data_IF_594908026162
#
_entry.id   IF_594908026162
#
_cell.length_a   1.000
_cell.length_b   1.000
_cell.length_c   1.000
_cell.angle_alpha   90.00
_cell.angle_beta   90.00
_cell.angle_gamma   90.00
#
_symmetry.space_group_name_H-M   'P 1'
#
loop_
_entity.id
_entity.type
_entity.pdbx_description
1 polymer ?
#
# COMPACT_ATOMS: atom_id res chain seq x y z
N UNK A 1 49.88 2.25 -52.77
CA UNK A 1 49.73 3.54 -52.69
C UNK A 1 48.67 4.05 -51.63
N UNK A 2 49.44 4.37 -50.82
CA UNK A 2 49.63 5.75 -49.87
C UNK A 2 48.37 6.71 -50.07
N UNK A 3 47.57 6.81 -48.74
CA UNK A 3 48.50 7.83 -48.13
C UNK A 3 47.79 8.25 -46.76
N UNK A 4 48.46 8.31 -45.66
CA UNK A 4 48.14 8.68 -44.16
C UNK A 4 47.64 10.45 -44.34
N UNK A 5 46.90 10.45 -43.56
CA UNK A 5 46.82 12.32 -42.89
C UNK A 5 46.40 12.03 -41.24
N UNK A 6 47.14 12.35 -40.48
CA UNK A 6 47.12 12.32 -39.26
C UNK A 6 46.66 14.19 -38.95
N UNK A 7 46.24 14.58 -38.32
CA UNK A 7 46.01 15.83 -37.54
C UNK A 7 45.35 15.77 -36.01
N UNK A 8 46.01 15.87 -35.38
CA UNK A 8 46.35 16.95 -33.85
C UNK A 8 45.40 17.55 -33.13
N UNK A 9 45.54 17.23 -31.97
CA UNK A 9 45.28 17.51 -30.46
C UNK A 9 45.06 19.34 -30.49
N UNK A 10 43.79 19.95 -29.81
CA UNK A 10 44.18 20.82 -28.66
C UNK A 10 43.28 20.79 -27.72
N UNK A 11 44.12 20.49 -26.60
CA UNK A 11 43.59 20.95 -24.66
C UNK A 11 43.07 22.58 -25.02
N UNK A 12 42.31 22.59 -24.05
CA UNK A 12 42.56 23.47 -23.25
C UNK A 12 41.73 23.29 -22.05
N UNK A 13 42.46 23.43 -21.03
CA UNK A 13 42.34 23.63 -19.42
C UNK A 13 41.58 24.68 -18.95
N UNK A 14 41.11 24.43 -17.56
CA UNK A 14 40.90 25.05 -16.39
C UNK A 14 39.28 25.65 -16.79
N UNK A 15 38.32 25.71 -15.26
CA UNK A 15 39.17 26.14 -14.28
C UNK A 15 38.04 26.35 -13.50
N UNK A 16 38.19 25.75 -11.88
CA UNK A 16 37.08 25.70 -10.47
C UNK A 16 36.62 26.91 -10.46
N UNK A 17 35.18 26.54 -9.89
CA UNK A 17 34.95 27.51 -8.86
C UNK A 17 34.11 27.31 -7.40
N UNK A 18 34.51 26.96 -6.52
CA UNK A 18 33.87 26.84 -5.35
C UNK A 18 32.79 27.46 -5.36
N UNK A 19 32.07 27.59 -4.41
CA UNK A 19 31.18 28.70 -3.53
C UNK A 19 30.18 27.49 -3.02
N UNK A 20 30.37 26.79 -1.28
CA UNK A 20 29.44 26.86 -0.46
C UNK A 20 29.00 27.90 0.34
N UNK A 21 28.31 28.36 0.74
CA UNK A 21 27.75 28.73 2.26
C UNK A 21 26.81 28.27 2.97
N UNK A 22 27.29 27.56 4.14
CA UNK A 22 27.29 27.86 5.11
C UNK A 22 25.90 27.80 5.99
N UNK A 23 25.97 26.88 7.03
CA UNK A 23 24.38 26.93 7.85
C UNK A 23 23.98 28.16 8.79
N UNK A 24 23.48 28.33 8.83
CA UNK A 24 22.37 28.94 10.53
C UNK A 24 21.75 28.38 10.99
N UNK A 25 22.59 28.34 11.95
CA UNK A 25 21.34 27.43 13.29
C UNK A 25 21.13 28.68 14.34
N UNK A 26 19.47 28.84 14.24
CA UNK A 26 19.12 30.17 15.32
C UNK A 26 18.55 28.79 16.76
N UNK A 27 19.38 29.45 17.41
CA UNK A 27 19.23 28.84 19.14
C UNK A 27 17.80 29.51 19.74
N UNK A 28 17.47 29.24 20.73
CA UNK A 28 16.64 29.13 21.61
C UNK A 28 15.57 30.45 22.05
N UNK A 29 14.31 30.17 22.57
CA UNK A 29 14.40 30.10 24.09
C UNK A 29 12.99 29.78 24.99
N UNK A 30 13.00 28.76 25.96
CA UNK A 30 12.25 28.75 27.26
C UNK A 30 11.19 30.17 27.55
N UNK A 31 10.03 30.03 27.63
CA UNK A 31 9.66 30.88 29.00
C UNK A 31 8.42 29.87 29.90
N UNK A 32 8.90 29.28 30.72
CA UNK A 32 8.13 29.14 31.82
C UNK A 32 6.84 29.99 32.22
N UNK A 33 5.56 30.02 32.81
CA UNK A 33 4.67 30.08 33.08
C UNK A 33 3.77 29.94 34.56
N UNK A 34 3.93 29.51 35.32
CA UNK A 34 3.51 29.10 36.53
C UNK A 34 2.42 30.03 36.77
N UNK A 35 1.17 29.76 37.84
CA UNK A 35 0.82 30.32 38.63
C UNK A 35 -1.01 29.59 38.65
N UNK A 36 -1.40 28.50 39.65
CA UNK A 36 -1.72 28.59 40.86
C UNK A 36 -3.31 29.38 41.07
N UNK A 37 -3.82 28.59 41.51
CA UNK A 37 -4.54 28.06 43.06
C UNK A 37 -6.00 28.59 42.92
N UNK A 38 -6.83 27.46 43.57
CA UNK A 38 -7.44 27.44 44.69
C UNK A 38 -8.75 28.33 44.46
N UNK A 39 -10.21 27.39 45.37
CA UNK A 39 -10.35 26.51 47.14
C UNK A 39 -11.62 26.66 46.55
N UNK A 40 -12.21 25.74 46.98
CA UNK A 40 -12.88 25.41 48.40
C UNK A 40 -14.51 26.05 47.94
N UNK A 41 -15.75 25.51 48.28
CA UNK A 41 -15.94 25.03 49.91
C UNK A 41 -17.62 24.27 49.43
N UNK A 42 -17.87 23.20 49.81
CA UNK A 42 -18.47 22.72 51.21
C UNK A 42 -19.77 22.93 51.41
N UNK A 43 -20.85 21.78 51.37
CA UNK A 43 -21.83 22.08 52.71
C UNK A 43 -23.06 21.67 51.83
N UNK A 44 -24.25 21.48 52.19
CA UNK A 44 -24.46 20.41 53.17
C UNK A 44 -25.86 19.63 52.98
N UNK A 45 -26.19 18.21 53.64
CA UNK A 45 -27.33 17.69 54.17
C UNK A 45 -28.99 17.72 53.85
N UNK A 46 -29.48 17.23 53.24
CA UNK A 46 -30.52 16.27 54.44
C UNK A 46 -31.45 15.61 53.37
N UNK A 47 -30.64 14.01 53.91
CA UNK A 47 -32.19 13.06 54.53
C UNK A 47 -33.87 12.99 53.96
N UNK A 48 -33.78 11.51 53.29
CA UNK A 48 -34.93 10.76 53.01
C UNK A 48 -36.07 10.79 54.01
N UNK A 49 -37.61 10.31 53.89
CA UNK A 49 -37.28 9.05 53.32
C UNK A 49 -38.88 8.72 52.29
N UNK A 50 -38.90 7.62 51.80
CA UNK A 50 -39.87 6.66 52.24
C UNK A 50 -41.14 6.79 51.01
N UNK A 51 -41.87 6.05 50.00
CA UNK A 51 -43.16 5.37 50.28
C UNK A 51 -42.98 4.52 49.06
N UNK A 52 -43.07 3.30 49.34
CA UNK A 52 -43.44 2.19 48.67
C UNK A 52 -45.35 2.13 47.87
N UNK A 53 -45.10 2.06 46.56
CA UNK A 53 -46.35 1.26 45.96
C UNK A 53 -45.98 0.33 44.83
N UNK A 54 -46.07 -0.83 44.89
CA UNK A 54 -46.01 -2.12 44.05
C UNK A 54 -47.15 -1.84 42.78
N UNK A 55 -46.84 -2.64 41.74
CA UNK A 55 -47.47 -2.39 40.60
C UNK A 55 -47.24 -3.56 39.83
N UNK A 56 -47.11 -4.62 39.25
CA UNK A 56 -46.43 -5.56 38.89
C UNK A 56 -46.61 -5.96 36.82
N UNK A 57 -46.15 -6.35 35.89
CA UNK A 57 -45.02 -6.43 34.87
C UNK A 57 -46.19 -6.35 34.00
N UNK A 58 -45.59 -5.54 32.82
CA UNK A 58 -46.17 -5.94 31.67
C UNK A 58 -44.92 -5.76 30.74
N UNK A 59 -45.13 -7.45 29.96
CA UNK A 59 -44.42 -7.89 29.05
C UNK A 59 -44.35 -7.55 28.17
N UNK A 60 -43.87 -6.41 27.20
CA UNK A 60 -43.64 -6.44 26.13
C UNK A 60 -42.32 -6.19 25.72
N UNK A 61 -41.87 -7.80 25.55
CA UNK A 61 -40.48 -7.76 24.72
C UNK A 61 -40.57 -7.74 22.99
N UNK A 62 -40.34 -6.19 23.02
CA UNK A 62 -39.93 -5.55 21.40
C UNK A 62 -38.51 -6.42 21.34
N UNK A 63 -38.45 -7.46 20.53
CA UNK A 63 -37.48 -8.17 19.90
C UNK A 63 -37.04 -6.93 18.98
N UNK A 64 -35.86 -5.83 19.57
CA UNK A 64 -35.73 -5.13 18.56
C UNK A 64 -34.78 -6.38 17.49
N UNK A 65 -35.00 -6.77 16.68
CA UNK A 65 -33.65 -7.36 15.43
C UNK A 65 -32.76 -5.79 15.45
N UNK A 66 -31.89 -6.40 16.21
CA UNK A 66 -30.77 -5.61 16.32
C UNK A 66 -30.21 -5.74 14.38
N UNK A 67 -30.27 -5.14 13.68
CA UNK A 67 -29.67 -5.23 13.10
C UNK A 67 -28.34 -4.45 12.70
N UNK A 68 -27.22 -5.32 12.92
CA UNK A 68 -25.72 -4.85 12.91
C UNK A 68 -25.51 -3.83 11.90
N UNK A 69 -25.35 -2.35 12.27
CA UNK A 69 -25.06 -1.66 11.33
C UNK A 69 -23.80 -1.57 11.42
N UNK A 70 -23.32 -1.62 10.04
CA UNK A 70 -21.82 -1.78 9.52
C UNK A 70 -21.57 -0.42 9.73
N UNK A 71 -20.10 -0.84 10.23
CA UNK A 71 -19.19 0.04 10.79
C UNK A 71 -18.88 0.84 9.65
N UNK A 72 -18.08 2.32 8.97
CA UNK A 72 -18.18 3.08 8.50
C UNK A 72 -17.22 2.83 7.66
N UNK A 73 -16.10 1.81 8.20
CA UNK A 73 -15.30 1.01 6.96
C UNK A 73 -15.76 -0.05 6.08
N UNK A 74 -16.58 -0.91 6.71
CA UNK A 74 -17.27 -1.88 6.34
C UNK A 74 -17.90 -1.53 5.30
N UNK A 75 -18.95 -0.35 5.13
CA UNK A 75 -19.49 0.19 4.11
C UNK A 75 -18.62 0.52 2.86
N UNK A 76 -17.48 1.66 3.27
CA UNK A 76 -16.95 2.23 2.41
C UNK A 76 -15.99 0.87 1.71
N UNK A 77 -15.35 -0.35 2.19
CA UNK A 77 -15.18 -1.35 1.78
C UNK A 77 -16.42 -2.27 0.94
N UNK A 78 -17.21 -2.29 1.42
CA UNK A 78 -18.59 -2.98 0.52
C UNK A 78 -18.67 -1.79 -0.86
N UNK A 79 -18.74 -0.53 -0.76
CA UNK A 79 -19.02 0.15 -2.10
C UNK A 79 -17.79 0.50 -2.88
N UNK A 80 -16.61 0.16 -2.64
CA UNK A 80 -15.33 0.03 -3.44
C UNK A 80 -15.33 -1.15 -4.36
N UNK A 81 -15.70 -2.71 -3.72
CA UNK A 81 -16.44 -3.96 -3.54
C UNK A 81 -17.09 -3.77 -5.32
N UNK A 82 -18.28 -3.27 -4.81
CA UNK A 82 -19.20 -2.93 -5.52
C UNK A 82 -18.68 -1.85 -6.55
N UNK A 83 -18.24 -1.03 -6.85
CA UNK A 83 -17.46 -0.37 -7.80
C UNK A 83 -16.40 -1.29 -8.67
N UNK A 84 -15.85 -1.78 -8.20
CA UNK A 84 -14.49 -2.95 -8.95
C UNK A 84 -15.41 -3.96 -9.62
N UNK A 85 -16.27 -4.46 -8.68
CA UNK A 85 -16.86 -5.38 -9.32
C UNK A 85 -18.12 -5.37 -10.64
N UNK A 86 -18.09 -3.61 -11.09
CA UNK A 86 -19.17 -3.36 -11.79
C UNK A 86 -17.99 -3.21 -13.05
N UNK A 87 -16.90 -2.58 -12.66
CA UNK A 87 -16.21 -1.41 -13.50
C UNK A 87 -14.48 -2.16 -13.01
N UNK A 88 -14.00 -3.05 -13.02
CA UNK A 88 -12.27 -3.22 -12.59
C UNK A 88 -11.44 -2.85 -13.44
N UNK A 89 -10.25 -2.39 -12.84
CA UNK A 89 -9.40 -2.25 -13.57
C UNK A 89 -8.62 -2.46 -14.24
N UNK A 90 -8.49 -2.08 -15.54
CA UNK A 90 -7.34 -2.84 -16.45
C UNK A 90 -6.31 -3.68 -16.08
N UNK A 91 -6.82 -5.05 -16.50
CA UNK A 91 -5.24 -5.59 -15.76
C UNK A 91 -5.25 -6.39 -14.72
N UNK A 92 -6.45 -6.14 -13.67
CA UNK A 92 -7.03 -6.41 -12.65
C UNK A 92 -8.06 -7.17 -11.86
N UNK A 93 -8.23 -7.89 -11.28
CA UNK A 93 -9.52 -8.53 -10.12
C UNK A 93 -8.92 -8.35 -9.01
N UNK A 94 -10.22 -7.81 -8.50
CA UNK A 94 -10.08 -8.08 -6.49
C UNK A 94 -11.26 -8.20 -6.39
N UNK A 95 -11.80 -8.97 -5.10
CA UNK A 95 -12.33 -9.56 -4.20
C UNK A 95 -12.54 -9.85 -2.86
N UNK A 96 -13.29 -10.21 -1.50
CA UNK A 96 -12.99 -10.55 -0.05
C UNK A 96 -12.63 -11.84 -0.81
N UNK A 97 -12.02 -12.60 0.39
CA UNK A 97 -11.34 -14.09 0.44
C UNK A 97 -12.07 -14.63 1.86
N UNK A 98 -13.37 -15.57 0.94
CA UNK A 98 -14.57 -16.05 1.50
C UNK A 98 -15.59 -15.06 1.67
N UNK A 99 -16.03 -14.71 3.51
CA UNK A 99 -16.94 -14.11 3.65
C UNK A 99 -16.42 -13.08 4.53
N UNK A 100 -15.25 -12.84 4.41
CA UNK A 100 -14.59 -11.72 5.22
C UNK A 100 -14.21 -10.67 4.36
N UNK A 101 -14.88 -9.54 4.30
CA UNK A 101 -15.15 -8.12 3.65
C UNK A 101 -13.61 -7.77 3.92
N UNK A 102 -12.79 -7.73 4.96
CA UNK A 102 -11.83 -7.44 5.28
C UNK A 102 -10.28 -8.16 4.61
N UNK A 103 -10.44 -8.93 4.35
CA UNK A 103 -9.18 -9.43 3.17
C UNK A 103 -10.03 -9.65 2.01
N UNK A 104 -9.07 -9.34 1.21
CA UNK A 104 -9.25 -9.65 -0.45
C UNK A 104 -8.49 -10.56 -1.31
N UNK A 105 -8.45 -11.10 -1.87
CA UNK A 105 -7.73 -11.56 -3.02
C UNK A 105 -8.05 -10.82 -3.86
N UNK A 106 -6.52 -10.31 -4.84
CA UNK A 106 -6.43 -9.62 -6.20
C UNK A 106 -5.72 -10.08 -7.09
N UNK A 107 -5.88 -10.03 -8.20
CA UNK A 107 -4.61 -10.12 -9.62
C UNK A 107 -4.61 -9.16 -10.24
N UNK A 108 -3.07 -9.74 -10.62
CA UNK A 108 -2.77 -8.67 -11.55
C UNK A 108 -2.24 -9.74 -13.07
N UNK A 109 -2.43 -8.83 -13.81
CA UNK A 109 -1.87 -9.52 -14.91
C UNK A 109 -0.89 -8.66 -15.85
N UNK A 110 -0.14 -9.15 -15.73
CA UNK A 110 1.07 -8.49 -16.26
C UNK A 110 1.53 -7.43 -17.73
N UNK A 111 1.35 -6.21 -17.45
CA UNK A 111 1.27 -5.42 -18.65
C UNK A 111 1.75 -5.43 -19.61
N UNK A 112 1.43 -4.80 -20.77
CA UNK A 112 1.72 -5.22 -21.85
C UNK A 112 3.21 -4.83 -22.18
N UNK A 113 3.84 -5.18 -22.99
CA UNK A 113 5.23 -4.05 -22.73
C UNK A 113 6.04 -4.39 -21.89
N UNK A 114 5.63 -5.10 -20.69
CA UNK A 114 6.59 -4.89 -19.23
C UNK A 114 7.28 -6.50 -19.80
N UNK A 115 8.36 -6.86 -18.92
CA UNK A 115 9.23 -8.29 -18.81
C UNK A 115 7.91 -8.82 -17.62
N UNK A 116 7.03 -8.81 -17.67
CA UNK A 116 5.99 -9.42 -16.82
C UNK A 116 4.33 -9.63 -17.82
N UNK A 117 4.99 -9.79 -18.77
CA UNK A 117 3.80 -9.50 -19.53
C UNK A 117 2.89 -11.26 -20.00
N UNK A 118 1.95 -11.29 -19.90
CA UNK A 118 1.63 -12.59 -19.57
C UNK A 118 1.33 -13.87 -18.18
N UNK A 119 2.33 -13.12 -17.16
CA UNK A 119 1.92 -13.41 -15.96
C UNK A 119 0.73 -12.95 -15.39
N UNK A 120 0.74 -13.68 -14.44
CA UNK A 120 -0.62 -13.45 -13.71
C UNK A 120 -0.08 -13.71 -12.02
N UNK A 121 -0.08 -12.34 -10.76
CA UNK A 121 0.15 -12.26 -10.05
C UNK A 121 -0.72 -11.92 -8.84
N UNK A 122 -0.70 -12.66 -8.00
CA UNK A 122 -1.70 -12.92 -6.91
C UNK A 122 -1.43 -12.00 -5.83
N UNK A 123 -2.13 -10.98 -5.05
CA UNK A 123 -1.96 -10.19 -4.15
C UNK A 123 -2.76 -10.42 -2.97
N UNK A 124 -2.34 -10.30 -1.57
CA UNK A 124 -3.30 -10.59 -0.70
C UNK A 124 -3.50 -8.72 -0.13
N UNK A 125 -4.80 -8.36 0.48
CA UNK A 125 -5.26 -7.17 0.54
C UNK A 125 -5.99 -7.08 2.14
N UNK A 126 -5.47 -6.93 2.85
CA UNK A 126 -6.00 -6.51 4.57
C UNK A 126 -6.13 -5.17 4.74
N UNK A 127 -7.39 -4.48 4.73
CA UNK A 127 -7.73 -3.84 5.09
C UNK A 127 -8.06 -3.31 6.92
N UNK A 128 -7.25 -2.39 7.72
CA UNK A 128 -7.85 -2.25 8.88
C UNK A 128 -9.23 -1.50 9.17
N UNK A 129 -9.68 -1.64 10.34
CA UNK A 129 -10.99 -0.92 10.60
C UNK A 129 -11.02 0.20 10.63
N UNK A 130 -9.59 1.10 10.85
CA UNK A 130 -9.94 2.54 10.40
C UNK A 130 -9.51 2.59 8.89
N UNK A 131 -10.00 1.80 8.03
CA UNK A 131 -9.91 2.46 6.34
C UNK A 131 -10.93 3.25 6.33
N UNK A 132 -11.16 4.21 5.73
CA UNK A 132 -9.89 4.35 4.77
C UNK A 132 -9.55 5.84 5.27
N UNK A 133 -9.32 6.18 6.04
CA UNK A 133 -8.53 7.00 6.97
C UNK A 133 -6.64 6.27 7.19
N UNK A 134 -6.48 5.49 7.41
CA UNK A 134 -5.60 4.41 7.07
C UNK A 134 -5.52 3.92 5.92
N UNK A 135 -4.30 3.36 5.10
CA UNK A 135 -3.99 2.41 3.94
C UNK A 135 -4.35 1.23 4.52
N UNK A 136 -4.48 0.10 3.49
CA UNK A 136 -4.70 -1.22 3.14
C UNK A 136 -3.40 -1.51 4.38
N UNK A 137 -3.57 -2.30 5.41
CA UNK A 137 -1.93 -2.50 6.68
C UNK A 137 -1.37 -3.47 5.70
N UNK A 138 -1.91 -4.11 4.67
CA UNK A 138 -0.62 -4.90 4.11
C UNK A 138 -1.25 -5.50 2.54
N UNK A 139 -0.62 -5.07 1.24
CA UNK A 139 -0.68 -4.92 0.34
C UNK A 139 0.21 -5.87 -0.31
N UNK A 140 0.15 -7.29 -0.28
CA UNK A 140 1.43 -8.55 -0.61
C UNK A 140 1.23 -9.31 -1.78
N UNK A 141 2.72 -9.35 -2.86
CA UNK A 141 2.74 -9.87 -3.37
C UNK A 141 2.35 -11.50 -3.01
N UNK A 142 1.94 -11.96 -3.20
CA UNK A 142 1.39 -14.08 -3.17
C UNK A 142 2.59 -14.66 -3.85
N UNK A 143 2.38 -14.51 -5.37
CA UNK A 143 3.42 -14.96 -6.42
C UNK A 143 4.79 -13.86 -6.23
N UNK A 144 5.51 -14.74 -6.44
CA UNK A 144 7.45 -14.38 -6.69
C UNK A 144 7.33 -13.71 -7.61
N UNK A 145 8.06 -12.64 -7.49
CA UNK A 145 8.38 -11.55 -8.61
C UNK A 145 9.95 -11.17 -8.86
N UNK A 146 10.31 -10.53 -9.83
CA UNK A 146 11.52 -10.71 -10.53
C UNK A 146 11.41 -8.61 -10.25
N UNK A 147 11.64 -7.95 -9.10
CA UNK A 147 11.38 -6.13 -9.30
C UNK A 147 12.21 -5.88 -8.23
N UNK A 148 12.64 -4.77 -8.46
CA UNK A 148 13.79 -3.99 -7.35
C UNK A 148 13.02 -3.05 -6.31
N UNK A 149 11.52 -3.08 -6.42
CA UNK A 149 10.55 -2.42 -5.18
C UNK A 149 9.82 -3.67 -4.67
N UNK A 150 10.07 -5.00 -4.95
CA UNK A 150 9.09 -6.39 -4.29
C UNK A 150 10.24 -6.53 -3.99
N UNK A 151 10.28 -6.86 -2.55
CA UNK A 151 11.37 -7.78 -2.15
C UNK A 151 10.74 -9.33 -1.72
N UNK A 152 11.37 -10.53 -1.18
CA UNK A 152 11.75 -11.63 -1.30
C UNK A 152 9.79 -12.24 -0.24
N UNK A 153 9.28 -11.35 0.43
CA UNK A 153 7.83 -11.44 1.26
C UNK A 153 7.09 -11.27 -0.06
N UNK A 154 6.88 -10.36 -0.64
CA UNK A 154 6.34 -9.57 -1.21
C UNK A 154 5.34 -8.10 -0.94
N UNK A 155 6.32 -7.42 -0.14
CA UNK A 155 6.22 -6.40 0.23
C UNK A 155 6.52 -5.27 -0.94
N UNK A 156 6.05 -4.31 -0.91
CA UNK A 156 5.76 -3.05 -1.88
C UNK A 156 6.54 -2.39 -1.33
N UNK A 157 7.59 -1.48 -1.88
CA UNK A 157 7.77 -0.16 -1.85
C UNK A 157 6.70 0.38 -2.64
N UNK A 158 5.78 1.61 -2.36
CA UNK A 158 4.61 2.20 -2.69
C UNK A 158 4.90 3.43 -2.26
N UNK A 159 4.90 4.69 -2.45
CA UNK A 159 4.59 6.03 -1.48
C UNK A 159 3.05 6.32 -1.13
N UNK A 160 2.40 5.57 -1.71
CA UNK A 160 0.62 5.74 -1.61
C UNK A 160 0.31 4.67 -0.80
N UNK A 161 0.81 3.90 -0.37
CA UNK A 161 0.47 2.84 0.75
C UNK A 161 1.06 3.47 1.65
N UNK A 162 1.77 4.52 2.18
CA UNK A 162 2.82 5.07 3.26
C UNK A 162 2.21 6.36 3.44
N UNK A 163 3.20 7.42 2.82
CA UNK A 163 2.71 8.27 3.54
C UNK A 163 2.27 9.43 2.58
N UNK A 164 1.91 9.05 1.87
CA UNK A 164 1.61 9.66 1.00
C UNK A 164 -0.33 9.29 0.40
N UNK A 165 -0.60 8.74 1.46
CA UNK A 165 -1.70 7.48 1.47
C UNK A 165 -3.22 8.82 1.74
N UNK A 166 -3.93 8.56 0.88
CA UNK A 166 -5.02 9.90 1.21
C UNK A 166 -6.57 8.43 0.95
N UNK A 167 -7.38 8.99 2.10
CA UNK A 167 -8.73 8.36 2.02
C UNK A 167 -9.92 8.62 0.55
N UNK A 168 -9.31 9.72 -0.32
CA UNK A 168 -9.66 9.46 -1.79
C UNK A 168 -9.01 8.65 -2.36
N UNK A 169 -8.06 8.06 -1.50
CA UNK A 169 -7.58 6.84 -2.78
C UNK A 169 -8.54 5.73 -2.34
N UNK A 170 -8.71 4.56 -3.40
CA UNK A 170 -9.51 3.25 -3.87
C UNK A 170 -8.56 2.43 -3.95
N UNK A 171 -9.27 0.78 -3.50
CA UNK A 171 -8.14 -0.25 -4.04
C UNK A 171 -8.09 -0.37 -5.46
N UNK A 172 -9.46 0.14 -6.03
CA UNK A 172 -8.72 -0.20 -7.82
C UNK A 172 -7.70 1.16 -8.34
N UNK A 173 -7.71 2.02 -7.87
CA UNK A 173 -6.50 2.93 -7.99
C UNK A 173 -5.21 2.14 -7.24
N UNK A 174 -5.04 1.84 -5.91
CA UNK A 174 -3.96 1.32 -5.75
C UNK A 174 -3.05 0.07 -6.90
N UNK A 175 -4.13 -0.93 -7.31
CA UNK A 175 -3.70 -1.91 -7.90
C UNK A 175 -3.50 -1.43 -9.68
N UNK A 176 -4.00 0.32 -10.03
CA UNK A 176 -3.44 0.52 -10.96
C UNK A 176 -2.09 1.45 -10.48
N UNK A 177 -1.69 2.07 -9.49
CA UNK A 177 -0.24 2.20 -9.17
C UNK A 177 0.43 1.38 -9.33
N UNK A 178 0.42 0.10 -8.85
CA UNK A 178 0.78 -1.14 -8.63
C UNK A 178 1.17 -1.61 -9.87
N UNK A 179 0.39 -2.01 -10.99
CA UNK A 179 0.54 -2.01 -12.34
C UNK A 179 1.78 -0.95 -13.23
N UNK A 180 1.08 0.28 -12.66
CA UNK A 180 1.89 1.23 -12.94
C UNK A 180 3.87 0.79 -12.78
N UNK A 181 3.79 0.78 -11.21
CA UNK A 181 5.30 0.25 -10.89
C UNK A 181 5.90 -0.94 -12.09
N UNK A 182 4.79 -1.71 -12.13
CA UNK A 182 5.51 -2.88 -12.90
C UNK A 182 6.13 -2.70 -14.29
N UNK A 183 5.51 -1.42 -14.18
CA UNK A 183 6.27 -1.09 -16.01
C UNK A 183 7.11 -0.16 -15.98
N UNK A 184 6.86 1.10 -14.81
CA UNK A 184 7.78 1.85 -14.82
C UNK A 184 8.43 1.95 -12.95
N UNK A 185 9.45 1.07 -13.17
CA UNK A 185 10.62 1.00 -11.54
C UNK A 185 10.61 1.87 -10.83
N UNK A 186 11.03 2.09 -9.48
CA UNK A 186 11.70 3.38 -8.90
C UNK A 186 13.06 2.58 -8.52
N UNK A 187 14.04 2.50 -9.14
CA UNK A 187 15.24 1.77 -8.85
C UNK A 187 15.89 2.87 -7.84
N UNK A 188 15.75 4.15 -7.79
CA UNK A 188 16.11 5.09 -6.62
C UNK A 188 15.97 5.10 -5.33
N UNK A 189 14.11 4.42 -5.03
CA UNK A 189 14.26 4.00 -3.79
C UNK A 189 13.52 2.04 -3.76
N UNK A 190 14.58 1.26 -3.71
CA UNK A 190 14.50 -0.12 -3.70
C UNK A 190 14.38 -0.90 -2.41
N UNK A 191 13.48 -1.92 -2.71
CA UNK A 191 13.62 -2.91 -1.20
C UNK A 191 14.85 -3.72 -1.65
N UNK A 192 15.45 -3.95 -3.06
CA UNK A 192 16.41 -5.10 -3.55
C UNK A 192 17.34 -4.53 -4.36
N UNK A 193 18.36 -3.40 -3.70
CA UNK A 193 19.30 -3.06 -4.40
C UNK A 193 20.08 -3.08 -5.79
N UNK A 194 20.17 -5.14 -5.66
CA UNK A 194 21.16 -5.70 -6.53
C UNK A 194 19.93 -5.57 -7.39
N UNK A 195 18.75 -5.92 -7.77
CA UNK A 195 17.71 -5.51 -8.81
C UNK A 195 17.93 -4.08 -9.17
N UNK A 196 18.21 -3.25 -8.37
CA UNK A 196 17.98 -1.62 -8.86
C UNK A 196 19.02 -1.67 -9.47
N UNK A 197 20.42 -2.23 -9.17
CA UNK A 197 21.57 -1.58 -10.12
C UNK A 197 21.34 -2.43 -11.25
N UNK A 198 21.39 -3.67 -11.52
CA UNK A 198 20.93 -4.63 -12.67
C UNK A 198 20.15 -3.54 -13.53
N UNK A 199 18.84 -3.44 -13.25
CA UNK A 199 17.60 -2.30 -13.80
C UNK A 199 18.52 -1.17 -14.46
N UNK A 200 19.92 -0.31 -13.73
CA UNK A 200 20.25 0.63 -14.23
C UNK A 200 21.37 0.29 -15.04
N UNK A 201 22.02 -0.55 -14.98
CA UNK A 201 23.25 -0.83 -15.63
C UNK A 201 23.68 -1.51 -16.61
N UNK A 202 22.58 -2.70 -16.55
CA UNK A 202 22.20 -3.45 -17.95
C UNK A 202 20.42 -4.18 -17.86
N UNK A 203 19.79 -2.82 -18.48
CA UNK A 203 18.09 -3.27 -18.31
C UNK A 203 18.25 -5.02 -19.48
N UNK A 204 18.95 -5.25 -20.49
CA UNK A 204 18.72 -6.31 -21.18
C UNK A 204 18.61 -7.52 -20.43
N UNK A 205 19.59 -8.03 -19.55
CA UNK A 205 19.75 -8.52 -18.87
C UNK A 205 18.49 -8.64 -17.55
N UNK A 206 18.22 -7.68 -16.93
CA UNK A 206 17.40 -7.42 -15.93
C UNK A 206 15.76 -7.78 -16.42
N UNK A 207 15.56 -7.79 -17.77
CA UNK A 207 14.27 -7.79 -18.35
C UNK A 207 14.12 -9.02 -18.54
N UNK A 208 15.69 -9.68 -18.95
CA UNK A 208 15.34 -11.42 -19.47
C UNK A 208 15.53 -12.31 -17.79
N UNK A 209 16.15 -11.90 -17.01
CA UNK A 209 15.55 -12.46 -15.69
C UNK A 209 14.19 -12.37 -15.24
N UNK A 210 13.64 -11.17 -15.18
CA UNK A 210 12.14 -11.09 -15.00
C UNK A 210 11.09 -11.63 -16.11
N UNK A 211 11.73 -11.56 -16.73
CA UNK A 211 10.53 -12.74 -18.04
C UNK A 211 10.60 -14.54 -17.93
N UNK A 212 11.85 -15.00 -17.34
CA UNK A 212 12.23 -16.28 -17.22
C UNK A 212 11.89 -16.25 -15.66
N UNK A 213 11.44 -15.54 -14.71
CA UNK A 213 10.89 -15.66 -13.55
C UNK A 213 9.25 -15.88 -13.34
N UNK A 214 8.79 -14.51 -14.39
CA UNK A 214 7.20 -14.93 -14.69
C UNK A 214 6.75 -16.03 -15.37
N UNK A 215 7.58 -16.40 -16.22
CA UNK A 215 7.42 -17.88 -17.19
C UNK A 215 7.40 -19.07 -16.19
N UNK A 216 8.49 -19.32 -15.21
CA UNK A 216 8.52 -19.89 -14.56
C UNK A 216 7.32 -20.21 -13.21
N UNK A 217 6.76 -19.20 -13.04
CA UNK A 217 4.99 -18.94 -12.31
C UNK A 217 4.32 -19.23 -13.14
N UNK A 218 4.35 -19.06 -14.12
CA UNK A 218 3.18 -19.85 -15.02
C UNK A 218 2.93 -20.90 -15.10
N UNK A 219 3.93 -21.88 -15.52
CA UNK A 219 4.06 -23.24 -15.84
C UNK A 219 4.09 -23.63 -14.47
N UNK A 220 4.62 -23.18 -13.08
CA UNK A 220 3.84 -23.87 -11.83
C UNK A 220 2.19 -23.97 -11.72
N UNK A 221 1.61 -22.66 -12.27
CA UNK A 221 -0.02 -22.40 -11.99
C UNK A 221 -0.38 -23.45 -12.78
N UNK A 222 -0.04 -23.63 -13.97
CA UNK A 222 -0.48 -24.61 -14.93
C UNK A 222 -0.40 -26.15 -14.48
N UNK A 223 0.84 -26.45 -13.90
CA UNK A 223 1.17 -27.73 -13.23
C UNK A 223 -0.36 -28.04 -12.29
N UNK A 224 -0.57 -26.76 -11.38
CA UNK A 224 -1.26 -27.23 -10.08
C UNK A 224 -2.70 -27.67 -10.64
N UNK A 225 -3.22 -26.52 -12.20
CA UNK A 225 -4.56 -26.73 -12.11
C UNK A 225 -4.46 -27.87 -13.54
N UNK A 226 -3.41 -28.48 -13.56
CA UNK A 226 -3.59 -29.81 -14.18
C UNK A 226 -3.82 -31.02 -13.45
N UNK A 227 -2.90 -31.05 -12.26
CA UNK A 227 -3.20 -31.93 -11.12
C UNK A 227 -4.29 -31.79 -10.65
N UNK A 228 -4.77 -30.62 -10.34
CA UNK A 228 -6.00 -30.59 -9.44
C UNK A 228 -7.50 -31.31 -10.30
N UNK A 229 -7.18 -31.11 -11.64
CA UNK A 229 -8.50 -31.88 -12.46
C UNK A 229 -7.99 -33.16 -13.16
N UNK A 230 -6.83 -33.59 -12.92
CA UNK A 230 -6.63 -35.46 -13.07
C UNK A 230 -6.99 -36.19 -11.98
N UNK A 231 -7.18 -35.58 -10.44
CA UNK A 231 -8.30 -36.55 -9.66
C UNK A 231 -9.26 -36.36 -9.25
#
# INVERSE_FOLDING_TARGET
MSSTRATRSTRNSTTSNDNAPSAAEVTTTSSNGNATSSTTTANDRRSSPSTRQSSSPSMNSKKKDAGKSLSSSAKRISKELAEISLDPPANCSAGPKGDNLYEWVSTIAGPSGSPYAGGIFFLDVHFPQEYPFKPPKDVVFRTRIYHCNINSQGAICLDILKDNWSPALTISKVLLSICSLLTDPNPHDPLVGSIAQEYLNDREEHDRVAREWTKRFIKLIQMFYLFSYAC
#
